data_IF_183019670202
#
_entry.id   IF_183019670202
#
_cell.length_a   1.000
_cell.length_b   1.000
_cell.length_c   1.000
_cell.angle_alpha   90.00
_cell.angle_beta   90.00
_cell.angle_gamma   90.00
#
_symmetry.space_group_name_H-M   'P 1'
#
loop_
_entity.id
_entity.type
_entity.pdbx_description
1 polymer ?
#
# COMPACT_ATOMS: atom_id res chain seq x y z
N UNK A 1 -7.88 32.64 -6.38
CA UNK A 1 -8.61 33.58 -7.66
C UNK A 1 -7.87 32.01 -9.03
N UNK A 2 -7.29 31.01 -8.63
CA UNK A 2 -6.47 30.18 -9.92
C UNK A 2 -7.56 29.08 -10.21
N UNK A 3 -8.44 28.55 -8.82
CA UNK A 3 -9.13 27.71 -8.41
C UNK A 3 -10.71 27.43 -9.19
N UNK A 4 -10.90 28.99 -9.86
CA UNK A 4 -12.14 29.03 -10.88
C UNK A 4 -12.06 28.80 -12.52
N UNK A 5 -11.09 28.44 -12.61
CA UNK A 5 -9.97 28.15 -13.84
C UNK A 5 -10.24 26.58 -14.53
N UNK A 6 -9.73 26.12 -13.68
CA UNK A 6 -10.09 24.36 -13.98
C UNK A 6 -11.89 24.09 -13.71
N UNK A 7 -12.58 24.03 -15.08
CA UNK A 7 -13.91 23.32 -14.74
C UNK A 7 -13.45 21.70 -13.88
N UNK A 8 -13.98 21.20 -12.52
CA UNK A 8 -14.36 20.29 -12.28
C UNK A 8 -14.47 19.28 -13.43
N UNK A 9 -14.39 18.73 -14.16
CA UNK A 9 -15.09 17.72 -15.44
C UNK A 9 -15.77 17.05 -14.42
N UNK A 10 -16.96 16.81 -14.51
CA UNK A 10 -17.76 15.42 -13.84
C UNK A 10 -18.04 14.49 -14.64
N UNK A 11 -16.64 13.88 -14.33
CA UNK A 11 -16.44 12.45 -14.80
C UNK A 11 -16.43 12.06 -13.78
N UNK A 12 -18.50 11.25 -13.79
CA UNK A 12 -19.25 10.69 -12.60
C UNK A 12 -18.17 9.45 -12.31
N UNK A 13 -17.64 9.20 -11.94
CA UNK A 13 -16.78 7.96 -11.42
C UNK A 13 -17.76 7.22 -11.08
N UNK A 14 -18.59 6.25 -11.75
CA UNK A 14 -19.15 5.31 -11.11
C UNK A 14 -19.14 4.80 -10.20
N UNK A 15 -19.57 4.33 -8.95
CA UNK A 15 -19.38 3.68 -7.78
C UNK A 15 -18.61 2.28 -7.64
N UNK A 16 -19.06 1.43 -9.12
CA UNK A 16 -18.11 0.53 -9.10
C UNK A 16 -16.89 0.57 -9.98
N UNK A 17 -16.44 1.26 -10.30
CA UNK A 17 -15.10 2.41 -10.98
C UNK A 17 -14.39 2.71 -10.12
N UNK A 18 -14.90 3.21 -9.20
CA UNK A 18 -14.32 3.66 -7.61
C UNK A 18 -13.82 2.76 -7.11
N UNK A 19 -14.45 1.73 -6.86
CA UNK A 19 -14.17 0.48 -5.82
C UNK A 19 -13.44 -0.76 -6.80
N UNK A 20 -13.27 -0.30 -8.16
CA UNK A 20 -12.35 -1.33 -9.05
C UNK A 20 -10.93 -0.09 -9.33
N UNK A 21 -10.84 0.58 -9.10
CA UNK A 21 -9.43 1.81 -8.56
C UNK A 21 -9.16 1.45 -7.28
N UNK A 22 -9.98 1.78 -6.17
CA UNK A 22 -9.35 1.38 -4.98
C UNK A 22 -8.61 -0.14 -4.33
N UNK A 23 -9.18 -1.01 -5.44
CA UNK A 23 -9.12 -2.73 -5.14
C UNK A 23 -7.75 -2.47 -5.83
N UNK A 24 -7.97 -2.13 -7.16
CA UNK A 24 -6.16 -2.29 -7.66
C UNK A 24 -5.35 -1.41 -7.59
N UNK A 25 -5.66 -0.18 -6.88
CA UNK A 25 -4.27 0.84 -6.03
C UNK A 25 -3.60 -0.22 -4.64
N UNK A 26 -4.53 -1.08 -4.16
CA UNK A 26 -4.32 -1.84 -3.13
C UNK A 26 -3.25 -2.77 -4.01
N UNK A 27 -3.48 -3.61 -4.38
CA UNK A 27 -3.18 -4.72 -5.49
C UNK A 27 -1.66 -4.54 -5.93
N UNK A 28 -1.64 -3.08 -6.59
CA UNK A 28 -0.59 -2.08 -7.39
C UNK A 28 0.42 -1.98 -6.41
N UNK A 29 -0.02 -1.12 -5.22
CA UNK A 29 0.82 -1.10 -4.18
C UNK A 29 1.35 -2.06 -3.58
N UNK A 30 0.83 -3.07 -3.08
CA UNK A 30 1.54 -4.34 -2.80
C UNK A 30 2.24 -5.03 -3.37
N UNK A 31 1.61 -5.38 -4.46
CA UNK A 31 2.92 -5.87 -5.86
C UNK A 31 4.51 -4.89 -6.10
N UNK A 32 4.19 -3.94 -5.85
CA UNK A 32 5.15 -2.93 -5.71
C UNK A 32 6.17 -3.37 -4.43
N UNK A 33 5.54 -3.46 -3.35
CA UNK A 33 6.00 -3.76 -2.31
C UNK A 33 6.80 -5.11 -1.28
N UNK A 34 6.94 -5.70 -3.17
CA UNK A 34 7.04 -6.98 -2.91
C UNK A 34 8.44 -7.35 -3.25
N UNK A 35 8.46 -5.95 -4.60
CA UNK A 35 10.00 -5.90 -5.25
C UNK A 35 11.10 -6.07 -4.08
N UNK A 36 11.39 -5.26 -3.13
CA UNK A 36 12.39 -5.72 -1.70
C UNK A 36 12.54 -7.03 -1.16
N UNK A 37 11.56 -7.27 -1.07
CA UNK A 37 11.13 -8.76 -0.52
C UNK A 37 12.04 -10.11 -1.71
N UNK A 38 11.26 -9.44 -2.92
CA UNK A 38 11.58 -10.66 -4.35
C UNK A 38 13.11 -10.28 -4.49
N UNK A 39 13.48 -8.95 -4.27
CA UNK A 39 15.24 -9.09 -4.49
C UNK A 39 16.32 -8.71 -3.33
N UNK A 40 15.94 -9.03 -2.04
CA UNK A 40 16.63 -9.76 -1.05
C UNK A 40 16.51 -10.99 -1.21
N UNK A 41 15.63 -11.96 -1.79
CA UNK A 41 15.92 -13.56 -1.66
C UNK A 41 15.26 -13.80 -0.43
N UNK A 42 14.39 -13.14 0.78
CA UNK A 42 14.29 -13.55 1.80
C UNK A 42 12.68 -14.50 1.59
N UNK A 43 12.30 -14.98 0.81
CA UNK A 43 11.15 -16.22 0.77
C UNK A 43 11.28 -17.05 -0.71
N UNK A 44 11.47 -18.36 -0.59
CA UNK A 44 11.00 -19.62 -1.42
C UNK A 44 9.72 -19.05 -2.53
N UNK A 45 8.71 -18.76 -2.43
CA UNK A 45 7.79 -18.17 -2.82
C UNK A 45 7.41 -16.78 -3.36
N UNK A 46 7.56 -16.32 -4.36
CA UNK A 46 6.66 -15.03 -4.43
C UNK A 46 5.41 -14.78 -4.21
N UNK A 47 4.78 -15.64 -3.46
CA UNK A 47 3.12 -15.49 -2.77
C UNK A 47 3.30 -15.54 -1.61
N UNK A 48 4.25 -15.81 -0.78
CA UNK A 48 4.60 -15.59 0.38
C UNK A 48 5.24 -14.16 0.61
N UNK A 49 5.99 -13.52 -0.12
CA UNK A 49 6.33 -12.27 -0.55
C UNK A 49 5.18 -11.53 -0.27
N UNK A 50 4.29 -11.77 -1.36
CA UNK A 50 3.52 -10.84 -2.14
C UNK A 50 2.57 -10.38 -0.49
N UNK A 51 2.12 -11.59 0.00
CA UNK A 51 1.33 -11.86 1.09
C UNK A 51 1.74 -10.66 1.78
N UNK A 52 3.64 -11.18 2.74
CA UNK A 52 4.02 -10.41 3.80
C UNK A 52 3.87 -8.33 3.38
N UNK A 53 4.08 -8.16 1.76
CA UNK A 53 3.86 -7.39 1.57
C UNK A 53 2.28 -6.46 1.78
N UNK A 54 1.75 -7.07 1.62
CA UNK A 54 0.17 -6.91 1.76
C UNK A 54 -0.28 -6.53 2.88
N UNK A 55 0.03 -7.47 4.15
CA UNK A 55 0.05 -7.66 4.89
C UNK A 55 0.34 -6.51 5.93
N UNK A 56 1.44 -6.24 5.64
CA UNK A 56 2.67 -4.81 6.10
C UNK A 56 1.84 -3.50 5.37
N UNK A 57 1.03 -3.15 4.29
CA UNK A 57 0.56 -2.16 3.96
C UNK A 57 -0.56 -2.59 4.49
N UNK A 58 -1.18 -3.25 4.78
CA UNK A 58 -2.93 -3.26 5.49
C UNK A 58 -2.80 -2.96 6.79
N UNK A 59 -1.55 -3.41 7.36
CA UNK A 59 -1.00 -3.13 8.58
C UNK A 59 -1.89 -4.27 9.23
N UNK A 60 -2.36 -5.11 9.28
CA UNK A 60 -2.85 -6.28 9.69
C UNK A 60 -1.06 -7.51 10.31
N UNK A 61 -0.52 -7.05 9.73
CA UNK A 61 1.37 -7.81 10.62
C UNK A 61 1.14 -9.38 10.38
N UNK A 62 0.14 -9.75 9.64
CA UNK A 62 0.60 -11.33 9.56
C UNK A 62 1.62 -11.39 9.06
N UNK A 63 2.88 -12.35 9.64
CA UNK A 63 4.02 -12.62 9.09
C UNK A 63 4.25 -14.34 8.44
N UNK A 64 4.68 -14.43 7.23
CA UNK A 64 4.68 -15.93 6.51
C UNK A 64 5.75 -16.07 6.82
N UNK A 65 7.11 -15.41 7.83
CA UNK A 65 8.21 -15.85 7.93
C UNK A 65 8.39 -17.11 9.60
N UNK A 66 8.93 -18.16 9.36
CA UNK A 66 8.59 -19.30 10.24
C UNK A 66 9.99 -19.18 10.71
N UNK A 67 9.48 -18.60 12.48
CA UNK A 67 10.31 -18.99 13.56
C UNK A 67 11.32 -19.64 13.42
N UNK A 68 11.24 -20.61 12.92
CA UNK A 68 12.51 -21.99 13.39
C UNK A 68 13.65 -21.89 11.85
N UNK A 69 12.67 -21.66 10.82
CA UNK A 69 13.60 -21.75 9.52
C UNK A 69 14.33 -20.42 8.90
N UNK A 70 13.07 -19.44 9.18
CA UNK A 70 13.96 -17.56 9.15
C UNK A 70 13.11 -16.75 9.90
N UNK A 71 13.98 -17.02 10.96
CA UNK A 71 13.40 -15.74 11.65
C UNK A 71 13.88 -14.39 11.24
N UNK A 72 13.21 -13.47 11.52
CA UNK A 72 12.50 -12.20 11.34
C UNK A 72 14.19 -10.90 11.68
N UNK A 73 14.31 -11.64 13.01
CA UNK A 73 15.66 -11.18 13.39
C UNK A 73 17.02 -11.04 12.75
N UNK A 74 17.03 -12.32 11.85
CA UNK A 74 18.20 -12.82 11.34
C UNK A 74 18.47 -12.11 10.05
N UNK A 75 16.85 -11.45 9.60
CA UNK A 75 17.09 -10.94 8.33
C UNK A 75 17.36 -9.59 8.32
N UNK A 76 18.37 -9.06 6.65
CA UNK A 76 19.20 -8.13 6.62
C UNK A 76 17.93 -6.35 6.94
N UNK A 77 19.02 -5.88 7.99
CA UNK A 77 18.42 -4.46 8.12
C UNK A 77 17.60 -3.39 7.50
N UNK A 78 18.09 -3.54 5.69
CA UNK A 78 17.27 -3.08 5.10
C UNK A 78 15.68 -3.76 5.02
N UNK A 79 15.88 -4.87 5.21
CA UNK A 79 14.09 -5.59 5.05
C UNK A 79 13.71 -5.52 6.53
N UNK A 80 14.42 -5.31 7.72
CA UNK A 80 13.40 -5.13 8.88
C UNK A 80 12.89 -3.08 8.87
N UNK A 81 13.75 -2.32 7.94
CA UNK A 81 13.59 -1.22 7.97
C UNK A 81 12.24 -1.33 6.78
N UNK A 82 12.55 -2.42 6.09
CA UNK A 82 10.99 -1.68 4.80
C UNK A 82 9.73 -2.45 5.46
N UNK A 83 10.01 -3.61 6.53
CA UNK A 83 8.81 -3.93 7.02
C UNK A 83 7.97 -2.99 7.99
N UNK A 84 9.16 -1.86 8.93
CA UNK A 84 7.99 -0.80 9.51
C UNK A 84 7.96 0.36 8.48
N UNK A 85 8.54 0.25 7.48
CA UNK A 85 8.24 1.58 6.33
C UNK A 85 6.70 0.67 5.71
N UNK A 86 6.28 -0.18 5.22
CA UNK A 86 5.06 -0.47 5.14
C UNK A 86 4.24 -0.48 5.93
N UNK A 87 4.18 -0.92 6.82
CA UNK A 87 3.71 -0.70 8.01
C UNK A 87 2.89 1.12 8.15
N UNK A 88 4.09 1.53 8.23
CA UNK A 88 4.24 3.17 8.32
C UNK A 88 3.12 3.63 6.97
N UNK A 89 3.64 3.14 6.11
CA UNK A 89 2.51 3.72 5.15
C UNK A 89 1.44 2.43 4.93
N UNK A 90 1.19 2.13 5.53
CA UNK A 90 -0.55 1.51 5.38
C UNK A 90 -1.37 2.09 6.76
N UNK A 91 -1.14 2.12 8.12
CA UNK A 91 -2.21 2.59 8.97
C UNK A 91 -1.99 3.73 9.91
N UNK A 92 -0.63 4.11 9.88
CA UNK A 92 -0.41 5.01 11.04
C UNK A 92 -1.02 6.97 10.69
N UNK A 93 -2.05 6.85 9.58
CA UNK A 93 -2.35 8.10 9.32
C UNK A 93 -3.70 7.98 8.64
N UNK A 94 -5.16 7.83 8.43
CA UNK A 94 -5.96 8.42 7.62
C UNK A 94 -5.50 9.91 7.16
N UNK A 95 -4.48 10.32 7.25
CA UNK A 95 -3.44 11.54 6.55
C UNK A 95 -1.82 10.87 5.59
N UNK A 96 -1.91 9.85 5.82
CA UNK A 96 -0.83 9.66 5.17
C UNK A 96 -1.21 9.44 3.29
N UNK A 97 -0.60 9.79 2.22
CA UNK A 97 -0.86 10.38 0.81
C UNK A 97 -1.50 9.15 0.52
N UNK A 98 -0.52 8.11 0.66
CA UNK A 98 -1.27 6.45 -0.54
C UNK A 98 -2.52 6.18 0.51
N UNK A 99 -2.63 6.28 1.77
CA UNK A 99 -3.78 5.66 1.80
C UNK A 99 -5.38 6.80 1.65
N UNK A 100 -4.87 7.95 1.69
CA UNK A 100 -5.88 8.62 1.15
C UNK A 100 -5.81 8.94 -0.15
N UNK A 101 -4.75 8.64 -0.88
CA UNK A 101 -5.24 8.66 -2.54
C UNK A 101 -5.75 7.31 -3.32
N UNK A 102 -5.22 6.30 -2.44
CA UNK A 102 -6.42 4.97 -3.23
C UNK A 102 -7.72 4.98 -2.24
N UNK A 103 -8.00 5.31 -1.39
CA UNK A 103 -9.26 5.17 -0.57
C UNK A 103 -10.18 6.06 -0.56
N UNK A 104 -9.72 7.20 -0.77
CA UNK A 104 -10.40 8.47 -1.39
C UNK A 104 -10.32 9.30 -2.92
N UNK A 105 -10.59 8.37 -3.73
CA UNK A 105 -9.81 8.82 -4.96
C UNK A 105 -10.89 10.11 -5.29
N UNK A 106 -12.07 9.98 -4.77
CA UNK A 106 -12.85 11.17 -4.93
C UNK A 106 -12.83 12.35 -4.30
N UNK A 107 -11.58 12.50 -3.10
CA UNK A 107 -11.17 13.46 -2.22
C UNK A 107 -10.46 13.98 -2.81
N UNK A 108 -9.57 13.90 -3.68
CA UNK A 108 -8.45 14.42 -4.67
C UNK A 108 -9.13 15.44 -5.77
N UNK A 109 -9.86 15.69 -6.01
CA UNK A 109 -10.33 16.90 -6.23
C UNK A 109 -11.84 17.67 -5.43
N UNK A 110 -11.50 17.91 -4.63
CA UNK A 110 -13.46 18.38 -3.88
C UNK A 110 -12.21 19.34 -2.74
N UNK A 111 -12.45 20.61 -2.92
CA UNK A 111 -11.90 21.49 -2.03
C UNK A 111 -12.35 21.23 -0.71
N UNK A 112 -11.61 21.72 0.23
CA UNK A 112 -11.89 21.71 1.81
C UNK A 112 -13.15 22.43 2.51
N UNK A 113 -13.74 21.83 2.81
CA UNK A 113 -15.19 22.81 3.52
C UNK A 113 -14.62 23.53 4.77
#
# INVERSE_FOLDING_TARGET
LLWRLTPVGEGRLSRREAIMIVAGGWILASAFGTLPYALAGTFPNYLDAFFEAMSGFTTTGATVFDPVVNSIESQPHGILLWRSLTQWLGGNGDNNALCGFISYPWYWGSPPG
#
